data_IF_321985506803
#
_entry.id   IF_321985506803
#
_cell.length_a   1.000
_cell.length_b   1.000
_cell.length_c   1.000
_cell.angle_alpha   90.00
_cell.angle_beta   90.00
_cell.angle_gamma   90.00
#
_symmetry.space_group_name_H-M   'P 1'
#
loop_
_entity.id
_entity.type
_entity.pdbx_description
1 polymer ?
#
# COMPACT_ATOMS: atom_id res chain seq x y z
N UNK A 1 -2.08 16.47 -21.88
CA UNK A 1 -1.25 16.64 -21.06
C UNK A 1 -0.04 16.62 -21.13
N UNK A 2 1.04 17.03 -20.32
CA UNK A 2 2.65 17.32 -21.25
C UNK A 2 2.84 15.64 -21.60
N UNK A 3 3.40 15.22 -22.26
CA UNK A 3 3.84 13.89 -22.45
C UNK A 3 4.13 12.87 -21.49
N UNK A 4 5.12 13.69 -20.95
CA UNK A 4 5.86 12.93 -19.67
C UNK A 4 4.58 13.01 -18.72
N UNK A 5 3.49 13.34 -18.61
CA UNK A 5 2.57 13.21 -17.58
C UNK A 5 1.74 12.09 -17.53
N UNK A 6 1.01 12.05 -19.07
CA UNK A 6 0.37 11.12 -19.12
C UNK A 6 1.07 9.64 -19.30
N UNK A 7 2.34 9.89 -19.75
CA UNK A 7 3.17 8.43 -19.39
C UNK A 7 3.62 8.47 -17.83
N UNK A 8 3.44 8.97 -16.95
CA UNK A 8 3.50 8.85 -15.55
C UNK A 8 1.98 8.44 -15.51
N UNK A 9 1.23 8.61 -15.59
CA UNK A 9 -0.05 8.69 -15.55
C UNK A 9 -0.61 6.55 -16.17
N UNK A 10 -0.24 6.75 -16.94
CA UNK A 10 -0.59 5.41 -17.60
C UNK A 10 0.33 4.34 -16.78
N UNK A 11 1.65 4.37 -16.60
CA UNK A 11 2.41 3.63 -15.65
C UNK A 11 1.98 3.54 -14.40
N UNK A 12 0.82 4.07 -13.45
CA UNK A 12 0.41 4.31 -12.20
C UNK A 12 -0.79 3.24 -12.64
N UNK A 13 -1.43 3.58 -13.72
CA UNK A 13 -3.07 2.89 -13.85
C UNK A 13 -2.38 1.19 -14.10
N UNK A 14 -1.47 1.56 -15.07
CA UNK A 14 -1.19 -0.13 -15.44
C UNK A 14 -0.80 -0.94 -13.92
N UNK A 15 -0.06 -0.26 -13.18
CA UNK A 15 0.45 -0.73 -11.76
C UNK A 15 -1.00 -0.68 -10.90
N UNK A 16 -1.84 -0.12 -10.83
CA UNK A 16 -2.85 -0.88 -10.26
C UNK A 16 -3.82 -1.60 -10.27
N UNK A 17 -3.84 -2.02 -12.01
CA UNK A 17 -4.68 -2.68 -12.49
C UNK A 17 -3.69 -4.28 -12.45
N UNK A 18 -2.98 -4.78 -12.61
CA UNK A 18 -1.71 -5.44 -12.41
C UNK A 18 -2.26 -6.09 -10.69
N UNK A 19 -2.33 -4.87 -9.61
CA UNK A 19 -2.36 -5.67 -8.52
C UNK A 19 -4.35 -6.61 -8.22
N UNK A 20 -5.08 -6.30 -9.64
CA UNK A 20 -6.39 -6.91 -9.29
C UNK A 20 -6.28 -7.71 -10.24
N UNK A 21 -5.64 -8.34 -11.12
CA UNK A 21 -6.11 -9.55 -11.83
C UNK A 21 -5.65 -10.61 -10.91
N UNK A 22 -6.75 -11.55 -10.97
CA UNK A 22 -7.28 -12.77 -10.42
C UNK A 22 -5.94 -13.83 -10.17
N UNK A 23 -5.79 -14.08 -11.34
CA UNK A 23 -4.87 -15.14 -11.97
C UNK A 23 -3.46 -14.77 -11.44
N UNK A 24 -2.36 -15.30 -10.69
CA UNK A 24 -1.45 -15.55 -9.51
C UNK A 24 -0.20 -15.08 -10.84
N UNK A 25 0.29 -15.96 -11.87
CA UNK A 25 0.76 -16.49 -12.88
C UNK A 25 0.96 -15.12 -13.89
N UNK A 26 -0.28 -14.40 -14.33
CA UNK A 26 -0.53 -13.00 -15.09
C UNK A 26 -0.47 -12.18 -14.15
N UNK A 27 -0.41 -12.10 -13.53
CA UNK A 27 -0.21 -10.88 -11.95
C UNK A 27 1.58 -10.54 -11.76
N UNK A 28 1.84 -11.97 -12.39
CA UNK A 28 3.65 -11.92 -11.87
C UNK A 28 3.85 -11.38 -13.37
N UNK A 29 3.42 -11.92 -14.72
CA UNK A 29 3.86 -11.63 -16.02
C UNK A 29 3.47 -10.03 -15.93
N UNK A 30 2.29 -9.69 -15.78
CA UNK A 30 2.11 -7.97 -15.94
C UNK A 30 3.06 -7.16 -14.82
N UNK A 31 3.35 -7.84 -13.48
CA UNK A 31 4.80 -6.76 -13.02
C UNK A 31 5.72 -6.73 -13.44
N UNK A 32 6.12 -8.08 -14.37
CA UNK A 32 7.69 -7.76 -14.90
C UNK A 32 7.56 -7.04 -16.47
N UNK A 33 6.10 -6.98 -16.58
CA UNK A 33 5.88 -6.10 -17.80
C UNK A 33 6.18 -4.84 -17.48
N UNK A 34 5.67 -4.66 -16.61
CA UNK A 34 5.37 -2.78 -15.94
C UNK A 34 6.64 -2.96 -15.28
N UNK A 35 8.09 -3.60 -14.62
CA UNK A 35 9.11 -3.05 -14.97
C UNK A 35 9.85 -2.67 -16.30
N UNK A 36 9.53 -3.72 -17.32
CA UNK A 36 10.31 -3.11 -18.02
C UNK A 36 9.95 -2.05 -18.77
N UNK A 37 8.33 -1.68 -19.29
CA UNK A 37 7.75 -0.45 -19.55
C UNK A 37 8.36 1.00 -18.46
N UNK A 38 8.44 0.64 -17.53
CA UNK A 38 8.90 2.00 -16.60
C UNK A 38 10.47 1.78 -16.71
N UNK A 39 11.46 1.03 -17.20
CA UNK A 39 12.27 1.45 -17.60
C UNK A 39 12.77 2.00 -18.70
N UNK A 40 12.12 1.76 -19.99
CA UNK A 40 11.61 2.53 -21.35
C UNK A 40 11.34 3.56 -21.44
N UNK A 41 10.39 4.26 -20.48
CA UNK A 41 9.96 5.42 -20.04
C UNK A 41 10.90 6.47 -20.01
N UNK A 42 12.02 6.44 -19.31
CA UNK A 42 13.08 7.17 -19.05
C UNK A 42 12.62 8.28 -17.57
N UNK A 43 11.35 7.95 -17.31
CA UNK A 43 11.24 8.79 -16.85
C UNK A 43 11.40 8.53 -14.89
N UNK A 44 12.72 9.68 -14.51
CA UNK A 44 12.76 9.51 -13.23
C UNK A 44 12.48 9.32 -11.92
N UNK A 45 11.24 10.05 -12.05
CA UNK A 45 10.16 10.10 -11.02
C UNK A 45 9.72 8.38 -10.66
N UNK A 46 9.49 7.42 -11.81
CA UNK A 46 9.46 6.33 -11.94
C UNK A 46 10.58 5.42 -12.08
N UNK A 47 12.10 5.86 -11.32
CA UNK A 47 12.99 5.00 -11.16
C UNK A 47 12.73 4.11 -9.26
N UNK A 48 12.33 5.37 -8.90
CA UNK A 48 12.39 5.54 -7.08
C UNK A 48 11.49 4.32 -6.52
N UNK A 49 10.06 4.30 -7.73
CA UNK A 49 9.20 3.58 -7.54
C UNK A 49 9.26 1.91 -7.87
N UNK A 50 9.95 1.84 -9.13
CA UNK A 50 10.08 0.60 -9.18
C UNK A 50 11.30 0.29 -8.52
N UNK A 51 12.24 0.85 -7.56
CA UNK A 51 13.18 0.33 -6.37
C UNK A 51 12.63 -0.01 -5.71
N UNK A 52 11.09 0.92 -5.32
CA UNK A 52 10.96 0.03 -4.05
C UNK A 52 9.97 -0.94 -4.31
N UNK A 53 9.51 -0.91 -5.73
CA UNK A 53 8.28 -2.55 -6.40
C UNK A 53 9.50 -3.25 -5.87
N UNK A 54 10.59 -3.07 -6.49
CA UNK A 54 11.48 -4.08 -6.13
C UNK A 54 12.10 -4.39 -5.17
N UNK A 55 12.17 -3.73 -4.07
CA UNK A 55 12.30 -4.08 -2.70
C UNK A 55 11.60 -4.56 -1.76
N UNK A 56 9.96 -4.55 -2.36
CA UNK A 56 9.14 -5.51 -1.31
C UNK A 56 7.89 -6.43 -2.80
N UNK A 57 8.95 -7.02 -3.30
CA UNK A 57 8.20 -7.56 -4.76
C UNK A 57 8.10 -8.60 -3.86
N UNK A 58 8.34 -9.46 -3.21
CA UNK A 58 7.87 -11.01 -2.45
C UNK A 58 6.79 -10.61 -1.38
N UNK A 59 6.53 -9.53 -0.72
CA UNK A 59 5.03 -9.10 -0.17
C UNK A 59 4.07 -9.28 -1.51
N UNK A 60 4.11 -7.98 -2.39
CA UNK A 60 3.80 -7.96 -3.29
C UNK A 60 2.99 -9.59 -4.63
N UNK A 61 3.99 -9.69 -4.44
CA UNK A 61 3.49 -11.31 -4.35
C UNK A 61 2.72 -12.54 -3.29
N UNK A 62 2.93 -12.34 -2.37
CA UNK A 62 1.89 -12.72 -1.61
C UNK A 62 0.76 -11.96 -1.50
N UNK A 63 0.58 -10.75 -2.01
CA UNK A 63 -0.76 -10.30 -2.01
C UNK A 63 -1.56 -10.81 -3.10
N UNK A 64 -0.92 -11.21 -4.18
CA UNK A 64 -1.21 -11.88 -5.20
C UNK A 64 -2.18 -13.06 -5.14
N UNK A 65 -1.65 -13.88 -3.75
CA UNK A 65 -2.12 -15.18 -3.74
C UNK A 65 -2.96 -14.91 -2.13
N UNK A 66 -3.06 -13.86 -1.87
CA UNK A 66 -3.98 -13.90 -0.53
C UNK A 66 -4.76 -12.83 -0.44
N UNK A 67 -4.40 -11.80 -1.48
CA UNK A 67 -5.72 -10.24 -1.44
C UNK A 67 -5.32 -9.73 0.31
N UNK A 68 -4.78 -10.13 1.35
CA UNK A 68 -4.48 -9.81 2.23
C UNK A 68 -3.51 -8.40 2.53
N UNK A 69 -4.45 -7.55 2.99
CA UNK A 69 -3.77 -6.15 2.98
C UNK A 69 -3.76 -5.53 4.45
N UNK A 70 -2.61 -4.62 4.71
CA UNK A 70 -1.91 -4.09 5.70
C UNK A 70 -3.29 -2.79 6.37
N UNK A 71 -4.15 -2.98 5.41
CA UNK A 71 -5.50 -1.72 5.64
C UNK A 71 -6.15 -1.93 6.78
N UNK A 72 -6.45 -2.74 7.27
CA UNK A 72 -6.85 -3.48 8.67
C UNK A 72 -6.01 -3.01 9.87
N UNK A 73 -5.02 -3.40 9.98
CA UNK A 73 -3.73 -3.13 10.72
C UNK A 73 -3.91 -1.19 10.84
N UNK A 74 -3.81 -1.14 9.92
CA UNK A 74 -3.62 0.72 9.29
C UNK A 74 -5.03 1.31 10.02
N UNK A 75 -6.20 1.10 9.66
CA UNK A 75 -7.64 1.65 10.41
C UNK A 75 -7.28 1.33 11.76
N UNK A 76 -6.97 0.23 12.13
CA UNK A 76 -6.88 0.17 13.68
C UNK A 76 -5.52 0.97 14.10
N UNK A 77 -4.39 1.19 13.57
CA UNK A 77 -3.15 2.34 14.17
C UNK A 77 -3.92 3.46 13.78
N UNK A 78 -4.86 4.00 13.01
CA UNK A 78 -5.19 5.40 12.86
C UNK A 78 -6.65 5.54 14.18
N UNK A 79 -7.10 4.54 14.39
CA UNK A 79 -7.90 4.28 15.94
C UNK A 79 -7.01 4.96 16.66
N UNK A 80 -6.31 3.76 16.99
CA UNK A 80 -4.99 4.34 18.29
C UNK A 80 -4.76 5.55 18.17
N UNK A 81 -4.04 5.96 17.13
CA UNK A 81 -4.13 7.30 17.10
C UNK A 81 -4.82 8.60 17.93
N UNK A 82 -6.01 8.02 17.05
CA UNK A 82 -7.13 9.06 17.18
C UNK A 82 -7.31 9.33 18.82
N UNK A 83 -7.65 8.29 19.55
CA UNK A 83 -8.07 7.87 20.61
C UNK A 83 -7.02 8.40 21.84
N UNK A 84 -5.22 8.54 21.21
CA UNK A 84 -4.11 8.93 21.94
C UNK A 84 -4.49 11.00 21.77
N UNK A 85 -4.99 11.40 20.30
CA UNK A 85 -4.83 12.43 20.39
C UNK A 85 -6.35 13.37 21.21
N UNK A 86 -7.19 12.59 21.08
CA UNK A 86 -8.45 13.38 22.12
C UNK A 86 -8.18 12.55 23.43
N UNK A 87 -7.54 12.38 24.15
CA UNK A 87 -6.98 11.75 25.56
C UNK A 87 -5.95 13.32 26.52
N UNK A 88 -5.54 14.14 25.73
CA UNK A 88 -4.51 14.73 25.93
C UNK A 88 -3.71 14.53 26.68
N UNK A 89 -2.88 13.27 26.31
CA UNK A 89 -1.84 12.48 27.36
C UNK A 89 -2.48 11.42 27.83
N UNK A 90 -1.72 10.33 27.82
CA UNK A 90 -2.49 8.94 28.46
C UNK A 90 -0.75 8.20 29.29
N UNK A 91 -0.57 8.77 30.53
CA UNK A 91 0.77 8.38 31.49
C UNK A 91 0.82 7.19 31.35
N UNK A 92 -0.05 6.77 31.35
CA UNK A 92 0.24 4.82 31.60
C UNK A 92 -0.57 4.08 30.18
N UNK A 93 0.29 3.19 29.70
CA UNK A 93 0.04 2.75 28.88
C UNK A 93 -1.33 1.87 28.76
N UNK A 94 -1.34 1.06 29.99
CA UNK A 94 -2.58 0.56 30.14
C UNK A 94 -4.06 1.13 30.28
N UNK A 95 -3.94 2.79 30.42
CA UNK A 95 -5.20 3.28 30.22
C UNK A 95 -5.67 3.52 28.91
N UNK A 96 -4.08 3.83 28.14
CA UNK A 96 -4.75 3.65 26.65
C UNK A 96 -5.21 2.10 26.01
N UNK A 97 -4.74 1.30 26.67
CA UNK A 97 -5.00 0.06 26.29
C UNK A 97 -6.55 -0.29 26.45
N UNK A 98 -7.35 0.38 27.54
CA UNK A 98 -8.77 0.41 28.40
C UNK A 98 -9.13 0.56 27.25
N UNK A 99 -8.94 2.46 26.73
CA UNK A 99 -9.68 3.14 25.94
C UNK A 99 -10.15 2.65 24.51
N UNK A 100 -8.81 1.66 24.30
CA UNK A 100 -8.69 1.36 22.91
C UNK A 100 -9.51 -0.27 22.81
N UNK A 101 -10.06 -0.82 23.58
CA UNK A 101 -10.80 -1.79 24.14
C UNK A 101 -11.81 -1.85 24.00
N UNK A 102 -12.46 -0.54 24.86
CA UNK A 102 -13.66 0.38 25.16
C UNK A 102 -14.33 0.84 23.68
N UNK A 103 -13.14 1.30 23.03
CA UNK A 103 -13.53 2.04 21.78
C UNK A 103 -14.11 1.08 20.44
N UNK A 104 -13.31 0.14 20.51
CA UNK A 104 -13.89 -0.64 19.51
C UNK A 104 -14.98 -1.85 19.75
N UNK A 105 -15.20 -2.37 21.00
CA UNK A 105 -16.34 -2.99 21.66
C UNK A 105 -17.61 -1.77 21.52
N UNK A 106 -17.75 -0.57 21.13
CA UNK A 106 -18.64 -0.28 21.38
C UNK A 106 -19.32 0.54 20.05
N UNK A 107 -19.17 -0.61 19.06
CA UNK A 107 -19.07 -0.31 17.61
C UNK A 107 -20.20 -1.70 17.10
#
# INVERSE_FOLDING_TARGET
LSPALEKAWELKEEFRDLLQIPDIKESIEALNHWYEKVSQAKLNLFYKAKRTVKNWEENIINYFRTRITNGFAEGLNNKIKLIKRIGYGVPKVENLKRRVFLSLLSI
#
